data_IF_188230040172
#
_entry.id   IF_188230040172
#
_cell.length_a   1.000
_cell.length_b   1.000
_cell.length_c   1.000
_cell.angle_alpha   90.00
_cell.angle_beta   90.00
_cell.angle_gamma   90.00
#
_symmetry.space_group_name_H-M   'P 1'
#
loop_
_entity.id
_entity.type
_entity.pdbx_description
1 polymer ?
#
# COMPACT_ATOMS: atom_id res chain seq x y z
N UNK A 1 6.46 -2.83 16.13
CA UNK A 1 5.37 -4.10 15.87
C UNK A 1 4.34 -2.77 16.04
N UNK A 2 3.36 -2.81 15.11
CA UNK A 2 2.10 -1.72 15.17
C UNK A 2 0.62 -2.76 15.32
N UNK A 3 0.07 -2.63 16.19
CA UNK A 3 -1.60 -3.01 16.41
C UNK A 3 -1.97 -1.80 15.78
N UNK A 4 -3.35 -2.35 14.99
CA UNK A 4 -4.67 -1.66 15.04
C UNK A 4 -5.82 -2.57 14.60
N UNK A 5 -6.75 -2.27 14.96
CA UNK A 5 -8.41 -2.96 14.62
C UNK A 5 -8.96 -1.94 13.33
N UNK A 6 -9.37 -3.28 13.59
CA UNK A 6 -10.34 -2.87 11.68
C UNK A 6 -11.73 -3.80 11.93
N UNK A 7 -12.71 -3.17 10.91
CA UNK A 7 -14.03 -3.88 10.96
C UNK A 7 -13.99 -4.54 9.82
N UNK A 8 -14.62 -6.01 10.16
CA UNK A 8 -14.37 -6.93 9.46
C UNK A 8 -15.33 -7.10 8.37
N UNK A 9 -16.38 -6.38 7.45
CA UNK A 9 -17.02 -6.48 6.47
C UNK A 9 -17.08 -8.03 5.89
N UNK A 10 -18.78 -8.51 6.19
CA UNK A 10 -18.94 -9.40 5.11
C UNK A 10 -20.32 -9.24 4.75
N UNK A 11 -20.39 -10.25 3.65
CA UNK A 11 -21.95 -9.94 3.03
C UNK A 11 -22.34 -11.38 3.80
N UNK A 12 -24.19 -10.31 4.33
CA UNK A 12 -25.33 -10.36 4.66
C UNK A 12 -25.28 -11.16 5.91
N UNK A 13 -24.02 -10.69 6.81
CA UNK A 13 -23.49 -10.98 8.52
C UNK A 13 -23.10 -9.60 8.68
N UNK A 14 -23.34 -9.43 10.11
CA UNK A 14 -22.98 -8.39 11.04
C UNK A 14 -21.07 -8.19 11.05
N UNK A 15 -20.85 -7.25 10.90
CA UNK A 15 -19.04 -7.00 10.72
C UNK A 15 -18.74 -6.89 12.38
N UNK A 16 -17.68 -7.37 12.40
CA UNK A 16 -16.76 -7.89 13.21
C UNK A 16 -15.62 -7.51 13.50
N UNK A 17 -14.99 -6.68 15.13
CA UNK A 17 -13.80 -6.65 15.15
C UNK A 17 -12.70 -7.43 15.09
N UNK A 18 -11.41 -7.35 14.45
CA UNK A 18 -10.49 -7.37 14.31
C UNK A 18 -9.28 -7.25 14.80
N UNK A 19 -8.72 -7.26 15.70
CA UNK A 19 -7.27 -7.12 15.76
C UNK A 19 -6.43 -7.10 15.09
N UNK A 20 -5.01 -6.37 14.41
CA UNK A 20 -4.04 -7.08 13.45
C UNK A 20 -3.04 -6.66 14.20
N UNK A 21 -2.30 -6.91 14.00
CA UNK A 21 -0.51 -6.92 14.71
C UNK A 21 0.13 -6.93 13.53
N UNK A 22 0.70 -5.70 12.85
CA UNK A 22 1.55 -5.63 11.92
C UNK A 22 2.81 -5.96 12.39
N UNK A 23 3.72 -7.05 11.88
CA UNK A 23 5.20 -7.24 12.28
C UNK A 23 5.80 -6.75 10.60
N UNK A 24 5.80 -7.30 9.30
CA UNK A 24 6.32 -6.38 8.78
C UNK A 24 5.45 -5.59 7.67
N UNK A 25 5.81 -4.46 6.75
CA UNK A 25 5.41 -3.71 6.08
C UNK A 25 5.89 -3.61 4.59
N UNK A 26 5.24 -4.02 3.60
CA UNK A 26 6.14 -4.09 2.10
C UNK A 26 5.08 -3.54 1.24
N UNK A 27 6.05 -2.34 0.63
CA UNK A 27 4.91 -1.38 -0.44
C UNK A 27 5.61 -1.93 -1.75
N UNK A 28 4.40 -2.30 -2.78
CA UNK A 28 4.94 -2.84 -4.04
C UNK A 28 5.07 -1.83 -4.97
N UNK A 29 6.00 -2.00 -5.59
CA UNK A 29 5.96 -0.97 -6.79
C UNK A 29 5.99 -1.66 -8.24
N UNK A 30 5.54 -0.67 -9.10
CA UNK A 30 5.40 -1.78 -10.56
C UNK A 30 4.71 -3.22 -10.51
N UNK A 31 3.51 -3.09 -9.54
CA UNK A 31 2.84 -4.07 -9.52
C UNK A 31 1.37 -4.24 -10.69
N UNK A 32 1.59 -3.59 -11.70
CA UNK A 32 0.54 -3.57 -12.68
C UNK A 32 0.57 -4.90 -13.79
N UNK A 33 -0.71 -5.52 -13.75
CA UNK A 33 -0.94 -6.25 -14.68
C UNK A 33 -0.39 -6.21 -16.06
N UNK A 34 -0.32 -5.17 -16.16
CA UNK A 34 -0.15 -4.38 -17.63
C UNK A 34 1.40 -3.88 -17.86
N UNK A 35 2.32 -4.58 -18.47
CA UNK A 35 3.46 -4.65 -18.38
C UNK A 35 3.75 -3.08 -19.72
N UNK A 36 2.77 -2.73 -20.50
CA UNK A 36 3.35 -1.83 -21.25
C UNK A 36 3.30 -0.25 -20.59
N UNK A 37 1.79 -0.36 -19.81
CA UNK A 37 1.52 0.92 -18.85
C UNK A 37 2.72 0.75 -17.71
N UNK A 38 3.00 -0.13 -17.14
CA UNK A 38 4.16 -0.42 -16.16
C UNK A 38 5.62 0.58 -17.15
N UNK A 39 5.89 -0.06 -18.45
CA UNK A 39 6.85 0.30 -18.99
C UNK A 39 7.06 2.08 -19.68
N UNK A 40 5.43 2.56 -19.71
CA UNK A 40 5.61 3.84 -19.97
C UNK A 40 5.99 4.82 -18.63
N UNK A 41 4.98 4.34 -17.77
CA UNK A 41 5.46 4.92 -16.34
C UNK A 41 6.58 5.12 -15.97
N UNK A 42 7.47 4.11 -15.75
CA UNK A 42 8.73 4.24 -16.00
C UNK A 42 9.40 5.31 -16.76
N UNK A 43 8.97 5.27 -18.09
CA UNK A 43 9.52 6.37 -18.91
C UNK A 43 9.04 7.61 -19.09
N UNK A 44 7.71 7.64 -17.96
CA UNK A 44 7.47 9.14 -17.08
C UNK A 44 7.66 9.67 -16.08
N UNK A 45 8.52 8.51 -15.43
CA UNK A 45 9.68 9.04 -14.28
C UNK A 45 10.68 9.09 -14.71
N UNK A 46 11.46 8.67 -15.40
CA UNK A 46 13.10 8.96 -15.82
C UNK A 46 12.58 10.77 -17.13
N UNK A 47 11.67 10.81 -17.22
CA UNK A 47 11.52 12.13 -17.93
C UNK A 47 11.56 12.93 -17.15
N UNK A 48 11.28 12.79 -15.43
CA UNK A 48 11.20 13.56 -14.39
C UNK A 48 12.05 13.77 -13.85
N UNK A 49 13.08 12.53 -14.00
CA UNK A 49 14.61 12.77 -13.85
C UNK A 49 14.75 12.11 -12.25
N UNK A 50 13.78 11.12 -12.40
CA UNK A 50 13.71 9.69 -11.04
C UNK A 50 14.81 8.94 -11.52
N UNK A 51 15.63 8.42 -10.57
CA UNK A 51 16.80 7.26 -11.14
C UNK A 51 16.06 6.03 -11.07
N UNK A 52 15.71 5.16 -11.79
CA UNK A 52 15.46 3.59 -12.01
C UNK A 52 16.43 3.14 -12.37
N UNK A 53 16.69 2.32 -11.46
CA UNK A 53 18.14 1.23 -11.30
C UNK A 53 17.69 0.24 -12.17
N UNK A 54 18.59 -0.30 -13.74
CA UNK A 54 17.93 -1.22 -14.84
C UNK A 54 19.27 -2.23 -14.38
N UNK A 55 18.59 -3.64 -14.18
CA UNK A 55 17.16 -3.73 -14.93
C UNK A 55 16.66 -4.15 -14.10
N UNK A 56 15.32 -3.67 -14.31
CA UNK A 56 14.48 -3.35 -13.01
C UNK A 56 13.44 -4.84 -13.11
N UNK A 57 13.41 -5.55 -11.77
CA UNK A 57 12.69 -6.72 -12.09
C UNK A 57 11.41 -6.42 -11.39
N UNK A 58 10.43 -6.99 -12.00
CA UNK A 58 9.10 -6.48 -11.35
C UNK A 58 7.99 -7.35 -10.72
N UNK A 59 7.44 -8.11 -9.82
CA UNK A 59 7.30 -6.50 -8.88
C UNK A 59 8.20 -6.40 -8.36
N UNK A 60 8.47 -4.90 -7.58
CA UNK A 60 9.56 -4.62 -6.56
C UNK A 60 9.14 -4.45 -5.31
N UNK A 61 9.55 -4.69 -4.55
CA UNK A 61 9.08 -4.82 -3.50
C UNK A 61 10.12 -4.04 -2.26
N UNK A 62 9.65 -2.63 -1.44
CA UNK A 62 10.04 -2.19 -0.36
C UNK A 62 9.69 -2.26 0.59
N UNK A 63 10.71 -2.38 1.90
CA UNK A 63 10.38 -2.90 3.00
C UNK A 63 9.66 -1.43 3.79
N UNK A 64 9.06 -1.30 4.38
CA UNK A 64 8.85 0.03 5.40
C UNK A 64 9.03 -0.43 6.47
N UNK A 65 9.07 0.63 7.89
CA UNK A 65 8.68 0.03 9.06
C UNK A 65 7.06 0.00 9.53
N UNK A 66 6.63 -0.82 10.43
CA UNK A 66 5.31 -1.08 10.37
C UNK A 66 4.42 0.21 11.34
N UNK A 67 5.23 0.66 11.69
CA UNK A 67 4.94 2.16 12.71
C UNK A 67 4.05 2.94 11.62
N UNK A 68 4.30 3.24 10.37
CA UNK A 68 3.58 4.17 9.58
C UNK A 68 2.08 3.75 9.75
N UNK A 69 2.15 2.30 9.87
CA UNK A 69 0.76 2.21 9.38
C UNK A 69 -0.33 3.02 10.46
N UNK A 70 -2.02 3.46 9.69
CA UNK A 70 -2.55 4.03 10.75
C UNK A 70 -3.73 4.31 10.05
N UNK A 71 -4.90 4.36 10.73
CA UNK A 71 -6.42 4.44 10.47
C UNK A 71 -7.35 5.71 11.05
N UNK A 72 -6.07 6.36 11.07
CA UNK A 72 -6.56 7.95 11.61
C UNK A 72 -7.28 8.56 10.08
N UNK A 73 -8.38 9.33 10.17
CA UNK A 73 -9.16 9.96 9.73
C UNK A 73 -8.41 11.61 8.83
N UNK A 74 -7.03 11.92 9.67
CA UNK A 74 -6.09 12.69 9.52
C UNK A 74 -4.76 12.13 9.78
N UNK A 75 -3.74 12.81 8.73
CA UNK A 75 -2.09 12.39 8.92
C UNK A 75 -1.34 14.02 8.55
N UNK A 76 -0.20 14.50 9.95
CA UNK A 76 0.53 14.79 9.36
C UNK A 76 1.83 14.58 7.94
N UNK A 77 2.14 15.36 7.21
CA UNK A 77 3.03 15.02 6.27
C UNK A 77 4.22 16.21 6.51
N UNK A 78 5.58 15.61 6.13
CA UNK A 78 6.73 16.33 6.24
C UNK A 78 6.42 17.58 5.74
N UNK A 79 5.63 17.98 4.63
CA UNK A 79 6.24 18.99 3.36
C UNK A 79 4.21 19.15 3.06
N UNK A 80 4.24 20.11 2.09
CA UNK A 80 2.94 20.39 1.25
C UNK A 80 2.94 19.40 -0.24
N UNK A 81 4.25 18.89 -0.79
CA UNK A 81 4.50 18.70 -1.71
C UNK A 81 4.48 16.93 -1.78
N UNK A 82 3.17 16.43 -1.00
CA UNK A 82 2.52 14.82 -0.98
C UNK A 82 1.82 14.53 -1.23
N UNK A 83 1.46 13.32 -1.88
CA UNK A 83 -0.02 12.85 -2.51
C UNK A 83 -0.31 11.43 -2.14
N UNK A 84 -1.72 11.00 -1.82
CA UNK A 84 -1.87 9.64 -1.77
C UNK A 84 -2.00 9.39 -2.84
N UNK A 85 -1.67 7.50 -2.78
CA UNK A 85 -2.25 6.78 -4.00
C UNK A 85 -2.24 5.36 -3.52
N UNK A 86 -3.57 5.39 -4.11
CA UNK A 86 -5.14 4.76 -3.26
C UNK A 86 -4.83 2.81 -4.16
N UNK A 87 -4.29 2.11 -3.14
CA UNK A 87 -3.79 1.07 -3.38
C UNK A 87 -4.84 -0.21 -2.75
N UNK A 88 -4.67 -1.16 -3.00
CA UNK A 88 -5.43 -2.40 -2.33
C UNK A 88 -3.86 -2.95 -1.71
N UNK A 89 -4.91 -3.35 -0.09
CA UNK A 89 -3.33 -3.63 0.50
C UNK A 89 -3.69 -5.21 0.90
N UNK A 90 -2.72 -6.06 1.15
CA UNK A 90 -2.90 -7.59 1.67
C UNK A 90 -2.20 -7.94 3.13
N UNK A 91 -3.29 -7.92 3.44
CA UNK A 91 -2.99 -8.55 4.93
C UNK A 91 -2.57 -10.03 5.23
N UNK A 92 -1.90 -10.43 5.58
CA UNK A 92 -1.86 -11.88 5.69
C UNK A 92 -1.43 -12.56 7.53
N UNK A 93 -2.43 -13.31 7.95
CA UNK A 93 -1.84 -13.88 9.19
C UNK A 93 -1.53 -15.27 9.47
N UNK A 94 -0.85 -15.80 10.47
CA UNK A 94 -0.35 -16.83 10.67
C UNK A 94 -1.17 -18.03 10.67
N UNK A 95 -2.03 -18.19 10.57
CA UNK A 95 -3.42 -19.53 10.06
C UNK A 95 -3.55 -19.38 8.55
N UNK A 96 -2.96 -18.41 7.58
CA UNK A 96 -2.87 -18.58 6.27
C UNK A 96 -3.87 -17.65 5.70
N UNK A 97 -4.81 -17.58 6.54
CA UNK A 97 -6.21 -16.04 5.93
C UNK A 97 -5.76 -14.80 5.49
N UNK A 98 -6.34 -14.44 4.63
CA UNK A 98 -6.01 -13.21 3.94
C UNK A 98 -6.52 -12.10 4.29
N UNK A 99 -6.65 -11.11 4.70
CA UNK A 99 -7.52 -10.20 4.55
C UNK A 99 -7.10 -8.77 3.69
N UNK A 100 -8.60 -8.56 2.57
CA UNK A 100 -7.78 -6.93 2.12
C UNK A 100 -8.68 -6.04 2.12
N UNK A 101 -7.81 -4.79 2.14
CA UNK A 101 -8.07 -3.25 2.63
C UNK A 101 -7.90 -2.92 1.68
N UNK A 102 -8.12 -1.32 1.59
CA UNK A 102 -8.08 -0.58 0.83
C UNK A 102 -6.76 0.55 1.84
N UNK A 103 -5.87 1.13 0.63
CA UNK A 103 -4.50 2.38 1.51
C UNK A 103 -4.20 3.24 0.81
N UNK A 104 -3.90 3.85 1.70
CA UNK A 104 -2.61 5.45 0.65
C UNK A 104 -0.98 4.36 0.75
N UNK A 105 -0.62 4.26 -0.29
CA UNK A 105 0.93 4.52 -0.59
C UNK A 105 1.61 5.91 -0.30
N UNK A 106 1.31 7.10 0.20
CA UNK A 106 1.22 7.93 0.62
C UNK A 106 2.63 8.36 0.64
N UNK A 107 2.80 9.38 -0.33
CA UNK A 107 4.51 10.14 -0.91
C UNK A 107 4.96 11.07 -0.55
N UNK A 108 6.16 11.28 -0.26
CA UNK A 108 6.63 12.99 -0.55
C UNK A 108 7.38 13.05 -1.87
N UNK A 109 6.74 14.29 -2.63
CA UNK A 109 7.13 13.95 -4.67
C UNK A 109 8.55 14.22 -4.48
N UNK A 110 8.79 15.39 -4.13
CA UNK A 110 9.98 16.14 -3.79
C UNK A 110 11.14 15.02 -3.66
N UNK A 111 11.27 14.27 -2.22
CA UNK A 111 12.33 12.87 -1.93
C UNK A 111 11.93 11.81 -3.07
N UNK A 112 11.09 11.82 -3.94
CA UNK A 112 10.62 10.17 -4.61
C UNK A 112 11.32 10.81 -5.93
N UNK A 113 12.19 11.86 -6.12
CA UNK A 113 12.81 12.18 -7.42
C UNK A 113 14.21 11.51 -6.69
N UNK A 114 14.38 11.70 -5.74
CA UNK A 114 15.75 11.22 -5.47
C UNK A 114 16.29 9.65 -4.60
N UNK A 115 15.25 9.88 -4.31
CA UNK A 115 14.91 7.92 -3.29
C UNK A 115 13.10 7.52 -3.48
N UNK A 116 12.97 7.05 -4.23
CA UNK A 116 11.83 6.41 -3.98
C UNK A 116 11.45 5.86 -2.89
N UNK A 117 12.33 4.61 -2.49
CA UNK A 117 11.65 4.24 -0.90
C UNK A 117 12.16 4.92 -0.04
N UNK A 118 12.59 5.98 0.35
CA UNK A 118 12.78 6.79 1.27
C UNK A 118 11.75 7.66 1.07
N UNK A 119 11.19 7.83 0.13
CA UNK A 119 9.88 9.03 -0.14
C UNK A 119 8.00 8.35 0.35
N UNK A 120 8.64 7.14 0.65
CA UNK A 120 7.72 6.11 1.21
C UNK A 120 7.70 6.37 2.57
N UNK A 121 8.71 6.74 3.21
CA UNK A 121 8.93 6.42 4.80
C UNK A 121 8.96 7.58 5.15
N UNK A 122 8.61 8.85 4.41
CA UNK A 122 8.87 9.84 5.36
C UNK A 122 7.24 10.38 5.85
N UNK A 123 6.20 8.91 5.16
CA UNK A 123 4.95 9.29 5.08
C UNK A 123 4.04 8.56 5.54
N UNK A 124 2.62 9.00 6.51
CA UNK A 124 2.46 7.73 7.18
C UNK A 124 1.05 6.98 5.78
N UNK A 125 1.11 5.79 6.26
CA UNK A 125 0.57 4.99 5.51
C UNK A 125 -1.07 4.63 6.15
N UNK A 126 -1.65 5.54 5.53
CA UNK A 126 -3.34 5.16 5.60
C UNK A 126 -4.26 3.94 5.11
N UNK A 127 -5.06 3.41 5.99
CA UNK A 127 -5.51 2.03 5.93
C UNK A 127 -6.95 2.39 6.22
N UNK A 128 -8.09 1.97 5.12
CA UNK A 128 -9.65 1.68 5.51
C UNK A 128 -9.60 1.10 6.73
N UNK A 129 -10.51 1.54 7.73
CA UNK A 129 -11.12 0.87 8.78
C UNK A 129 -11.48 0.04 8.57
N UNK A 130 -12.09 -0.47 6.93
CA UNK A 130 -12.56 -1.71 7.21
C UNK A 130 -12.17 -2.80 6.10
N UNK A 131 -12.47 -3.96 6.38
CA UNK A 131 -11.41 -4.92 5.74
C UNK A 131 -12.31 -5.99 5.49
N UNK A 132 -11.95 -6.76 4.45
CA UNK A 132 -12.93 -7.82 3.57
C UNK A 132 -12.32 -9.24 3.81
N UNK A 133 -12.49 -10.25 3.96
CA UNK A 133 -12.07 -11.45 3.92
C UNK A 133 -11.60 -11.96 1.73
N UNK A 134 -10.13 -12.41 2.15
CA UNK A 134 -10.42 -12.20 0.31
C UNK A 134 -11.19 -13.40 -0.40
N UNK A 135 -11.26 -14.72 0.36
CA UNK A 135 -12.58 -15.80 0.35
C UNK A 135 -13.60 -15.14 0.25
N UNK A 136 -14.11 -14.32 0.28
CA UNK A 136 -15.74 -13.84 -0.06
C UNK A 136 -15.46 -12.61 -1.04
N UNK A 137 -14.07 -12.44 -1.48
CA UNK A 137 -14.18 -11.20 -2.57
C UNK A 137 -13.69 -12.16 -3.76
N UNK A 138 -12.78 -12.99 -3.91
CA UNK A 138 -12.20 -13.63 -4.70
C UNK A 138 -12.60 -13.70 -6.33
N UNK A 139 -13.85 -14.40 -5.99
CA UNK A 139 -14.61 -14.85 -7.52
C UNK A 139 -15.37 -13.12 -8.85
N UNK A 140 -14.90 -12.24 -7.80
CA UNK A 140 -15.36 -10.37 -8.43
C UNK A 140 -14.29 -9.91 -8.35
N UNK A 141 -12.97 -9.48 -7.81
CA UNK A 141 -11.85 -8.99 -7.84
C UNK A 141 -11.62 -8.26 -8.96
N UNK A 142 -11.91 -8.95 -10.74
CA UNK A 142 -11.65 -8.38 -11.53
C UNK A 142 -13.05 -7.48 -11.86
N UNK A 143 -13.83 -7.65 -11.52
CA UNK A 143 -15.22 -6.74 -12.00
C UNK A 143 -15.50 -5.32 -11.82
#
# INVERSE_FOLDING_TARGET
MKKLNFILEKKDEEPTLVEYEAKKLLLGGFTGRNKEAIMRHIKELEEKGIKIEHPVKFPIFFKGPPYLLTTSDAIEVPCEETSGEVEYIVMTVESGKIYIAVGSDHTDRELEKINIQKSKWVCPKVLSKKIWDYDDIKDHWDR
#
